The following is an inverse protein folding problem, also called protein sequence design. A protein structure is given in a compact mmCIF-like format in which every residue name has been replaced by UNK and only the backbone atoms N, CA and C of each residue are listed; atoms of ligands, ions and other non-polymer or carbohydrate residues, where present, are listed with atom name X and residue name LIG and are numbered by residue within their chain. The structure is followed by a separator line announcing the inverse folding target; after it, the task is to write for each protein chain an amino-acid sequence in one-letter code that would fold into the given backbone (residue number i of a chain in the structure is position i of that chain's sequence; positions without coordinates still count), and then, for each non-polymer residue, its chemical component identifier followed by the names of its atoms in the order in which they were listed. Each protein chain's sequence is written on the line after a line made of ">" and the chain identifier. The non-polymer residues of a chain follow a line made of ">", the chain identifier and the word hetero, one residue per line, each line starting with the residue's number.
data_IF_371322437348
#
_entry.id   IF_371322437348
#
_cell.length_a   1.000
_cell.length_b   1.000
_cell.length_c   1.000
_cell.angle_alpha   90.00
_cell.angle_beta   90.00
_cell.angle_gamma   90.00
#
_symmetry.space_group_name_H-M   'P 1'
#
loop_
_entity.id
_entity.type
_entity.pdbx_description
1 polymer ?
#
# COMPACT_ATOMS: atom_id res chain seq x y z
N UNK A 1 -10.67 -52.97 47.91
CA UNK A 1 -9.75 -53.67 46.52
C UNK A 1 -10.97 -52.92 45.75
N UNK A 2 -10.52 -52.38 44.70
CA UNK A 2 -11.64 -50.89 44.05
C UNK A 2 -11.09 -51.78 42.27
N UNK A 3 -11.88 -52.24 41.46
CA UNK A 3 -12.18 -52.55 40.21
C UNK A 3 -11.75 -51.53 39.54
N UNK A 4 -10.55 -51.07 38.19
CA UNK A 4 -10.91 -50.34 37.17
C UNK A 4 -12.09 -50.69 35.91
N UNK A 5 -12.42 -49.75 35.24
CA UNK A 5 -12.91 -49.73 34.13
C UNK A 5 -13.25 -48.64 33.76
N UNK A 6 -11.83 -48.41 32.43
CA UNK A 6 -12.05 -47.89 31.22
C UNK A 6 -13.51 -47.00 30.56
N UNK A 7 -12.96 -46.10 29.88
CA UNK A 7 -12.99 -45.92 28.38
C UNK A 7 -14.49 -45.24 27.59
N UNK A 8 -14.50 -43.84 27.68
CA UNK A 8 -15.00 -43.32 25.94
C UNK A 8 -14.82 -41.80 26.76
N UNK A 9 -14.47 -41.23 25.00
CA UNK A 9 -13.81 -41.01 23.80
C UNK A 9 -14.77 -40.24 22.92
N UNK A 10 -13.93 -38.99 23.02
CA UNK A 10 -14.62 -37.70 21.88
C UNK A 10 -13.72 -37.29 21.65
N UNK A 11 -13.06 -37.57 21.07
CA UNK A 11 -11.64 -36.84 20.39
C UNK A 11 -12.60 -35.73 18.85
N UNK A 12 -12.84 -34.35 19.08
CA UNK A 12 -13.52 -34.20 18.72
C UNK A 12 -12.74 -33.23 17.57
N UNK A 13 -12.40 -34.16 16.54
CA UNK A 13 -11.47 -33.40 15.33
C UNK A 13 -11.49 -32.16 14.65
N UNK A 14 -10.89 -30.87 15.38
CA UNK A 14 -11.21 -30.01 14.66
C UNK A 14 -9.88 -29.93 13.16
N UNK A 15 -11.11 -30.23 12.38
CA UNK A 15 -10.38 -30.07 10.71
C UNK A 15 -10.75 -28.73 10.42
N UNK A 16 -9.25 -27.76 10.73
CA UNK A 16 -8.53 -26.80 10.30
C UNK A 16 -8.48 -26.51 9.13
N UNK A 17 -9.23 -26.40 8.46
CA UNK A 17 -9.22 -25.76 7.07
C UNK A 17 -8.04 -24.58 6.93
N UNK A 18 -7.06 -25.44 6.33
CA UNK A 18 -5.75 -24.20 6.35
C UNK A 18 -5.96 -24.50 4.63
N UNK A 19 -6.72 -23.43 4.24
CA UNK A 19 -6.63 -22.58 3.05
C UNK A 19 -5.51 -21.94 2.51
N UNK A 20 -4.87 -23.30 2.03
CA UNK A 20 -3.63 -22.17 1.36
C UNK A 20 -3.59 -20.97 0.77
N UNK A 21 -3.81 -20.36 0.89
CA UNK A 21 -3.62 -18.93 0.01
C UNK A 21 -2.28 -18.97 -1.14
N UNK A 22 -2.73 -19.44 -1.64
CA UNK A 22 -1.86 -19.65 -2.74
C UNK A 22 -1.32 -18.02 -3.29
N UNK A 23 -0.30 -18.11 -3.41
CA UNK A 23 0.41 -16.34 -3.46
C UNK A 23 -0.20 -16.59 -5.18
N UNK A 24 -0.67 -15.28 -4.72
CA UNK A 24 -1.03 -14.67 -6.73
C UNK A 24 0.40 -14.43 -7.37
N UNK A 25 0.48 -14.92 -8.49
CA UNK A 25 1.79 -14.47 -9.32
C UNK A 25 1.32 -13.41 -10.71
N UNK A 26 1.48 -11.85 -10.32
CA UNK A 26 1.26 -11.19 -11.14
C UNK A 26 1.36 -11.77 -12.72
N UNK A 27 0.43 -11.11 -13.27
CA UNK A 27 0.85 -11.23 -14.50
C UNK A 27 1.73 -10.18 -15.26
N UNK A 28 2.62 -10.14 -16.73
CA UNK A 28 3.34 -9.37 -17.02
C UNK A 28 2.72 -8.07 -17.19
N UNK A 29 2.68 -6.55 -17.30
CA UNK A 29 1.36 -5.61 -17.72
C UNK A 29 1.86 -4.54 -17.11
N UNK A 30 1.03 -3.80 -17.27
CA UNK A 30 -0.04 -2.51 -16.89
C UNK A 30 -0.92 -2.67 -15.99
N UNK A 31 -1.22 -2.46 -14.85
CA UNK A 31 -2.66 -2.64 -14.34
C UNK A 31 -3.19 -1.64 -13.83
N UNK A 32 -4.01 -0.54 -13.99
CA UNK A 32 -4.66 0.47 -13.85
C UNK A 32 -5.70 0.51 -12.94
N UNK A 33 -6.41 1.21 -11.96
CA UNK A 33 -6.96 1.59 -11.05
C UNK A 33 -7.58 3.23 -10.45
N UNK A 34 -7.61 2.73 -8.90
CA UNK A 34 -7.88 4.03 -8.71
C UNK A 34 -7.73 3.99 -7.00
N UNK A 35 -7.53 5.04 -6.51
CA UNK A 35 -7.09 5.32 -4.74
C UNK A 35 -8.65 5.36 -4.23
N UNK A 36 -8.93 5.51 -2.90
CA UNK A 36 -10.34 5.09 -2.28
C UNK A 36 -10.54 7.19 -2.40
N UNK A 37 -9.59 8.01 -3.29
CA UNK A 37 -10.17 9.56 -3.23
C UNK A 37 -10.60 9.65 -5.02
N UNK A 38 -10.61 8.15 -5.77
CA UNK A 38 -11.01 8.80 -7.23
C UNK A 38 -9.30 9.07 -7.86
N UNK A 39 -8.50 8.41 -7.46
CA UNK A 39 -7.14 9.43 -8.48
C UNK A 39 -6.48 8.34 -8.70
N UNK A 40 -6.01 8.15 -10.01
CA UNK A 40 -5.27 7.05 -10.87
C UNK A 40 -3.83 6.46 -10.28
N UNK A 41 -3.69 4.73 -10.28
CA UNK A 41 -3.06 4.33 -9.70
C UNK A 41 -2.83 3.37 -10.95
N UNK A 42 -1.59 3.28 -11.07
CA UNK A 42 -0.60 2.15 -12.36
C UNK A 42 0.32 1.31 -11.44
N UNK A 43 0.67 -0.41 -11.60
CA UNK A 43 1.51 -0.97 -11.51
C UNK A 43 1.68 -1.82 -12.61
N UNK A 44 3.27 -1.49 -12.61
CA UNK A 44 4.09 -2.49 -13.99
C UNK A 44 4.64 -3.39 -13.66
N UNK A 45 4.04 -4.67 -13.72
CA UNK A 45 4.56 -5.62 -13.66
C UNK A 45 5.84 -6.15 -14.99
N UNK A 46 7.06 -6.66 -14.72
CA UNK A 46 8.34 -7.04 -15.54
C UNK A 46 7.56 -8.58 -15.59
N UNK A 47 8.63 -9.00 -16.88
CA UNK A 47 8.75 -10.17 -17.27
C UNK A 47 9.24 -12.03 -16.24
N UNK A 48 9.54 -10.83 -15.01
CA UNK A 48 9.70 -12.01 -13.63
C UNK A 48 8.99 -11.65 -12.59
N UNK A 49 7.68 -10.94 -13.48
CA UNK A 49 6.74 -10.95 -12.15
C UNK A 49 7.04 -10.33 -11.29
N UNK A 50 7.85 -9.62 -11.21
CA UNK A 50 8.11 -8.69 -10.51
C UNK A 50 7.55 -7.04 -10.40
N UNK A 51 7.32 -6.28 -9.40
CA UNK A 51 6.57 -5.03 -9.96
C UNK A 51 8.11 -3.97 -10.48
N UNK A 52 8.13 -3.36 -11.44
CA UNK A 52 8.96 -2.19 -11.86
C UNK A 52 8.52 -1.44 -11.77
N UNK A 53 7.71 -0.46 -11.71
CA UNK A 53 6.87 0.58 -11.10
C UNK A 53 5.52 0.59 -10.64
N UNK A 54 5.20 1.27 -9.86
CA UNK A 54 4.33 1.77 -9.01
C UNK A 54 4.07 3.46 -8.58
N UNK A 55 2.98 3.76 -9.54
CA UNK A 55 2.78 4.97 -9.44
C UNK A 55 1.35 5.31 -9.11
N UNK A 56 1.40 6.40 -8.56
CA UNK A 56 -0.26 7.10 -7.71
C UNK A 56 -0.49 8.36 -7.19
N UNK A 57 -1.46 8.59 -8.20
CA UNK A 57 -1.88 10.02 -7.51
C UNK A 57 -2.59 10.28 -6.46
N UNK A 58 -2.30 11.35 -5.34
CA UNK A 58 -2.83 11.51 -4.32
C UNK A 58 -3.26 12.49 -3.79
N UNK A 59 -3.84 12.54 -2.59
CA UNK A 59 -4.24 14.22 -2.00
C UNK A 59 -3.71 13.68 -0.32
N UNK A 60 -3.13 14.82 0.00
CA UNK A 60 -3.75 15.13 1.68
C UNK A 60 -4.52 16.09 1.45
N UNK A 61 -5.16 15.48 2.34
CA UNK A 61 -6.57 16.58 3.31
C UNK A 61 -6.45 16.98 4.70
N UNK A 62 -6.08 16.34 5.51
CA UNK A 62 -5.37 16.46 6.42
C UNK A 62 -4.63 17.10 7.21
N UNK A 63 -4.69 18.28 7.19
CA UNK A 63 -3.03 19.39 7.47
C UNK A 63 -3.95 20.57 8.39
N UNK A 64 -2.81 20.65 9.49
CA UNK A 64 -2.80 22.07 10.34
C UNK A 64 -3.74 23.39 10.29
N UNK A 65 -3.77 23.55 8.96
CA UNK A 65 -3.63 24.81 8.26
C UNK A 65 -5.68 24.27 8.33
N UNK A 66 -6.77 25.31 8.60
CA UNK A 66 -8.32 24.86 8.05
C UNK A 66 -8.00 25.46 6.62
N UNK A 67 -8.42 23.97 5.49
CA UNK A 67 -8.76 24.12 4.62
C UNK A 67 -7.29 23.99 3.33
N UNK A 68 -6.66 23.41 4.35
CA UNK A 68 -5.11 23.18 3.34
C UNK A 68 -5.45 21.73 2.73
N UNK A 69 -4.81 21.86 1.92
CA UNK A 69 -4.71 20.67 1.63
C UNK A 69 -2.97 20.47 0.67
N UNK A 70 -2.54 19.26 -0.02
CA UNK A 70 -1.29 18.92 -0.91
C UNK A 70 -1.81 17.96 -1.81
N UNK A 71 -2.02 17.99 -3.04
CA UNK A 71 -1.80 17.16 -4.06
C UNK A 71 -0.52 17.07 -4.49
N UNK A 72 -0.43 16.00 -4.92
CA UNK A 72 0.91 15.38 -5.89
C UNK A 72 0.92 13.91 -6.32
N UNK A 73 1.78 13.04 -7.30
CA UNK A 73 1.96 11.64 -7.96
C UNK A 73 3.33 11.16 -7.08
N UNK A 74 3.59 9.72 -6.48
CA UNK A 74 4.37 9.79 -6.59
C UNK A 74 4.97 8.10 -7.27
N UNK A 75 5.63 8.20 -7.92
CA UNK A 75 6.29 7.01 -8.54
C UNK A 75 7.81 6.41 -7.76
N UNK A 76 7.07 5.12 -7.57
CA UNK A 76 8.08 3.84 -7.09
C UNK A 76 8.83 3.40 -8.54
N UNK A 77 10.17 2.90 -8.50
CA UNK A 77 11.12 2.17 -9.51
C UNK A 77 11.30 1.07 -8.72
N UNK A 78 11.10 0.05 -8.63
CA UNK A 78 11.63 -1.27 -8.66
C UNK A 78 11.27 -1.26 -6.93
N UNK A 79 10.41 -1.60 -6.54
CA UNK A 79 10.01 -1.78 -4.92
C UNK A 79 11.45 -2.15 -4.58
N UNK A 80 11.38 -1.92 -3.21
CA UNK A 80 12.67 -2.55 -2.37
C UNK A 80 12.32 -4.13 -1.54
N UNK A 81 10.65 -4.05 -1.17
CA UNK A 81 10.57 -5.39 -0.40
C UNK A 81 9.37 -6.14 -1.96
N UNK A 82 9.93 -7.48 -2.09
CA UNK A 82 9.08 -8.19 -2.64
C UNK A 82 9.58 -9.77 -3.29
N UNK A 83 9.05 -10.37 -1.53
CA UNK A 83 9.68 -11.59 -1.67
C UNK A 83 8.77 -12.69 -2.16
N UNK A 84 8.25 -12.33 -3.72
CA UNK A 84 7.94 -12.91 -4.61
C UNK A 84 6.45 -13.84 -4.66
N UNK A 85 5.94 -13.55 -3.50
CA UNK A 85 4.20 -14.58 -3.18
C UNK A 85 3.63 -12.95 -3.80
N UNK A 86 3.71 -12.23 -4.33
CA UNK A 86 2.73 -11.43 -5.05
C UNK A 86 2.62 -9.83 -3.78
N UNK A 87 3.04 -10.29 -3.13
CA UNK A 87 3.29 -8.74 -2.26
C UNK A 87 4.64 -7.65 -2.82
N UNK A 88 4.32 -6.68 -2.13
CA UNK A 88 5.11 -5.53 -2.37
C UNK A 88 4.99 -4.40 -1.32
N UNK A 89 6.24 -3.84 -0.93
CA UNK A 89 6.50 -2.50 -0.05
C UNK A 89 7.40 -2.03 -0.61
N UNK A 90 7.20 -0.40 -0.22
CA UNK A 90 8.23 0.80 -0.13
C UNK A 90 8.01 1.69 0.39
N UNK A 91 8.98 2.80 0.50
CA UNK A 91 9.08 4.26 1.66
C UNK A 91 10.30 5.07 0.53
N UNK A 92 10.00 6.03 1.12
CA UNK A 92 11.03 7.10 0.74
C UNK A 92 10.33 8.54 0.88
N UNK A 93 11.40 9.46 0.47
CA UNK A 93 11.53 10.93 0.49
C UNK A 93 11.53 11.77 -0.59
N UNK A 94 10.86 13.04 -0.36
CA UNK A 94 10.86 13.64 -1.97
C UNK A 94 10.88 15.21 -1.56
N UNK A 95 10.90 15.94 -2.68
CA UNK A 95 10.76 17.21 -2.57
C UNK A 95 9.83 17.61 -3.77
N UNK A 96 8.71 18.32 -3.03
CA UNK A 96 8.26 18.65 -4.56
C UNK A 96 7.77 20.13 -4.44
N UNK A 97 8.30 21.00 -5.72
CA UNK A 97 7.77 22.73 -5.62
C UNK A 97 6.70 23.19 -6.35
N UNK A 98 5.62 23.44 -5.32
CA UNK A 98 4.56 24.23 -6.16
C UNK A 98 5.07 25.26 -6.04
N UNK A 99 4.03 26.03 -6.86
CA UNK A 99 4.20 27.50 -6.86
C UNK A 99 4.14 28.32 -6.39
N UNK A 100 4.81 29.72 -6.21
CA UNK A 100 4.58 31.05 -5.23
C UNK A 100 5.67 30.46 -4.14
N UNK A 101 6.54 29.73 -4.30
CA UNK A 101 8.08 29.50 -3.09
C UNK A 101 7.22 28.21 -1.89
N UNK A 102 6.53 27.70 -2.21
CA UNK A 102 5.70 26.68 -1.55
C UNK A 102 7.15 25.56 -1.55
N UNK A 103 7.23 24.74 -0.84
CA UNK A 103 8.03 23.20 -1.11
C UNK A 103 7.20 22.29 -0.07
N UNK A 104 6.88 20.64 -0.24
CA UNK A 104 6.29 19.82 -0.06
C UNK A 104 7.91 18.86 0.26
N UNK A 105 7.79 18.97 1.15
CA UNK A 105 8.87 18.04 2.13
C UNK A 105 7.94 16.47 2.10
N UNK A 106 7.70 15.76 1.40
CA UNK A 106 6.96 14.08 1.66
C UNK A 106 7.56 13.13 2.02
N UNK A 107 7.14 12.45 2.85
CA UNK A 107 7.73 11.10 3.14
C UNK A 107 6.63 10.17 2.64
N UNK A 108 6.91 9.21 2.46
CA UNK A 108 5.68 7.94 1.81
C UNK A 108 6.32 6.79 2.14
N UNK A 109 4.81 6.03 2.25
CA UNK A 109 5.17 4.16 2.47
C UNK A 109 4.00 4.00 1.27
N UNK A 110 4.28 2.28 0.86
CA UNK A 110 3.37 2.14 -0.04
C UNK A 110 3.24 0.26 0.45
N UNK A 111 2.43 -0.06 0.51
CA UNK A 111 2.50 -1.39 0.61
C UNK A 111 1.34 -2.27 -0.79
N UNK A 112 1.21 -3.08 -0.74
CA UNK A 112 0.49 -3.51 -1.81
C UNK A 112 0.62 -5.36 -2.22
N UNK A 113 -0.63 -5.84 -2.12
CA UNK A 113 -0.69 -7.35 -2.60
C UNK A 113 -1.37 -7.82 -3.64
N UNK A 114 -0.95 -8.54 -4.78
CA UNK A 114 -1.70 -9.15 -5.95
C UNK A 114 -2.71 -9.98 -5.24
N UNK A 115 -4.21 -10.56 -5.28
CA UNK A 115 -5.10 -11.49 -5.08
C UNK A 115 -5.47 -11.62 -6.30
N UNK A 116 -4.99 -11.92 -7.35
CA UNK A 116 -5.07 -12.39 -8.93
C UNK A 116 -4.00 -12.32 -9.46
N UNK A 117 -3.76 -12.43 -10.76
CA UNK A 117 -2.85 -12.02 -11.80
C UNK A 117 -3.19 -10.79 -12.26
N UNK A 118 -4.14 -10.19 -11.91
CA UNK A 118 -4.50 -8.79 -12.21
C UNK A 118 -5.29 -7.94 -11.67
N UNK A 119 -5.43 -8.50 -10.29
CA UNK A 119 -6.08 -7.91 -9.43
C UNK A 119 -4.90 -7.52 -8.29
N UNK A 120 -5.16 -6.25 -7.91
CA UNK A 120 -3.86 -5.83 -6.61
C UNK A 120 -4.82 -4.88 -5.65
N UNK A 121 -4.22 -4.61 -4.51
CA UNK A 121 -4.80 -3.80 -3.60
C UNK A 121 -3.57 -3.57 -2.62
N UNK A 122 -3.78 -2.03 -2.04
CA UNK A 122 -2.85 -2.02 -1.28
C UNK A 122 -3.41 -0.50 -0.26
N UNK A 123 -2.19 0.20 0.54
CA UNK A 123 -2.07 1.27 1.54
C UNK A 123 -1.04 2.17 0.86
N UNK A 124 -1.78 3.68 0.97
CA UNK A 124 -0.51 4.76 0.75
C UNK A 124 -0.64 5.31 1.90
N UNK A 125 0.88 6.01 2.46
CA UNK A 125 0.51 6.96 3.68
C UNK A 125 1.56 8.19 3.05
N UNK A 126 1.02 9.20 3.08
CA UNK A 126 2.27 10.50 2.65
C UNK A 126 1.84 11.45 4.23
N UNK A 127 3.11 11.89 4.30
CA UNK A 127 3.03 13.12 5.55
C UNK A 127 3.61 13.86 4.63
N UNK A 128 3.41 15.10 4.40
CA UNK A 128 3.80 16.35 3.68
C UNK A 128 4.34 17.63 5.06
N UNK A 129 5.62 18.08 4.93
CA UNK A 129 5.51 19.14 5.63
C UNK A 129 6.02 20.42 5.17
N UNK A 130 5.09 21.20 4.86
CA UNK A 130 5.05 22.40 3.35
C UNK A 130 5.43 23.84 4.08
N UNK A 131 6.91 23.81 3.37
CA UNK A 131 7.53 25.04 3.79
C UNK A 131 7.78 26.23 2.94
N UNK A 132 7.31 27.32 3.14
CA UNK A 132 7.25 29.02 2.15
C UNK A 132 8.99 29.31 2.84
N UNK A 133 9.61 29.68 1.75
CA UNK A 133 10.59 30.31 1.72
C UNK A 133 11.84 30.02 2.97
N UNK A 134 11.95 28.70 2.99
CA UNK A 134 12.21 27.95 3.84
C UNK A 134 11.69 28.00 5.46
N UNK A 135 10.43 28.46 5.87
CA UNK A 135 9.88 28.63 6.78
C UNK A 135 8.90 27.43 6.56
N UNK A 136 8.62 26.14 7.59
CA UNK A 136 7.68 25.50 7.95
C UNK A 136 6.54 26.17 8.11
N UNK A 137 5.42 26.15 7.48
CA UNK A 137 3.84 27.12 7.44
C UNK A 137 2.20 25.94 7.41
N UNK A 138 2.90 24.61 6.91
CA UNK A 138 1.97 23.60 7.43
C UNK A 138 2.36 22.09 7.38
N UNK A 139 1.41 21.44 8.06
CA UNK A 139 1.81 19.71 8.24
C UNK A 139 0.63 19.15 7.53
N UNK A 140 0.72 18.34 6.49
CA UNK A 140 -0.11 17.70 5.97
C UNK A 140 -0.41 16.15 6.13
N UNK A 141 -1.44 15.49 5.74
CA UNK A 141 -1.26 13.94 5.60
C UNK A 141 -2.51 13.14 4.99
N UNK A 142 -2.13 12.45 4.32
CA UNK A 142 -2.91 11.36 3.60
C UNK A 142 -4.04 10.67 4.42
N UNK A 143 -3.73 10.49 5.53
CA UNK A 143 -4.08 9.20 6.49
C UNK A 143 -4.34 8.10 6.10
N UNK A 144 -5.21 6.79 5.80
CA UNK A 144 -5.11 6.29 5.47
C UNK A 144 -5.96 6.08 3.92
N UNK A 145 -5.53 6.12 2.93
CA UNK A 145 -5.12 6.06 1.36
C UNK A 145 -5.02 4.39 0.91
N UNK A 146 -6.34 3.63 1.05
CA UNK A 146 -6.34 2.51 0.08
C UNK A 146 -6.64 2.91 -1.36
N UNK A 147 -6.28 2.04 -2.18
CA UNK A 147 -6.13 1.82 -3.87
C UNK A 147 -6.29 0.21 -4.20
N UNK A 148 -6.56 -0.05 -5.46
CA UNK A 148 -6.98 -1.02 -6.28
C UNK A 148 -6.61 -0.85 -7.95
N UNK A 149 -6.29 -2.03 -8.10
CA UNK A 149 -5.85 -2.13 -9.46
C UNK A 149 -6.91 -3.20 -9.70
N UNK A 150 -6.80 -3.46 -11.43
CA UNK A 150 -7.50 -4.76 -12.29
C UNK A 150 -6.86 -4.63 -13.37
#
# INVERSE_FOLDING_TARGET
>A
MRPVTALAGALAALLVCAAIALAATPSKGLHEGMTSQNRAVDVKVGSNHHIRRFRMDWRAGKCDSPHGAWTDGTTVTNPRHQPGDGSFSDSGKYKDKSGNGYVGHIKFSIAGKFTSASDANGTFHAKVRVTKNGTTVDHCHTGKLTWNVS
#
